data_IF_064020407060
#
_entry.id   IF_064020407060
#
_cell.length_a   1.000
_cell.length_b   1.000
_cell.length_c   1.000
_cell.angle_alpha   90.00
_cell.angle_beta   90.00
_cell.angle_gamma   90.00
#
_symmetry.space_group_name_H-M   'P 1'
#
loop_
_entity.id
_entity.type
_entity.pdbx_description
1 polymer ?
#
# COMPACT_ATOMS: atom_id res chain seq x y z
N UNK A 1 -10.55 -18.37 17.49
CA UNK A 1 -9.72 -17.42 17.01
C UNK A 1 -9.67 -18.14 15.21
N UNK A 2 -10.44 -17.51 14.58
CA UNK A 2 -10.25 -17.83 13.13
C UNK A 2 -8.72 -18.07 12.75
N UNK A 3 -8.18 -19.27 12.01
CA UNK A 3 -6.69 -18.86 11.56
C UNK A 3 -7.04 -18.34 10.32
N UNK A 4 -6.44 -17.07 10.30
CA UNK A 4 -6.07 -16.41 9.35
C UNK A 4 -5.20 -17.08 8.45
N UNK A 5 -5.34 -17.30 7.60
CA UNK A 5 -4.50 -18.54 6.66
C UNK A 5 -3.25 -17.61 5.73
N UNK A 6 -2.14 -17.72 7.05
CA UNK A 6 -0.96 -17.03 6.23
C UNK A 6 -0.59 -18.15 5.02
N UNK A 7 -0.22 -17.77 3.75
CA UNK A 7 0.91 -18.63 2.69
C UNK A 7 2.63 -18.50 3.48
N UNK A 8 2.95 -19.82 3.81
CA UNK A 8 4.30 -20.21 4.18
C UNK A 8 5.22 -19.68 2.85
N UNK A 9 6.14 -18.53 2.64
CA UNK A 9 6.85 -19.00 1.25
C UNK A 9 8.16 -18.27 1.36
N UNK A 10 9.26 -19.02 1.03
CA UNK A 10 11.02 -18.22 0.76
C UNK A 10 10.89 -17.37 0.39
N UNK A 11 11.88 -16.75 0.80
CA UNK A 11 12.28 -15.60 -0.06
C UNK A 11 13.04 -16.01 -1.56
N UNK A 12 13.40 -17.34 -1.85
CA UNK A 12 13.63 -17.15 -2.99
C UNK A 12 12.64 -17.32 -3.54
N UNK A 13 11.83 -18.24 -3.32
CA UNK A 13 10.18 -18.62 -4.42
C UNK A 13 9.69 -17.09 -4.41
N UNK A 14 10.13 -16.05 -3.84
CA UNK A 14 9.41 -14.41 -4.48
C UNK A 14 9.99 -13.94 -5.46
N UNK A 15 11.56 -14.80 -5.64
CA UNK A 15 12.37 -14.35 -6.57
C UNK A 15 11.69 -15.10 -7.69
N UNK A 16 11.68 -16.40 -7.63
CA UNK A 16 11.10 -17.43 -8.69
C UNK A 16 9.49 -17.36 -9.19
N UNK A 17 8.50 -16.38 -8.36
CA UNK A 17 7.59 -15.94 -8.38
C UNK A 17 7.62 -15.32 -9.60
N UNK A 18 8.48 -13.69 -9.45
CA UNK A 18 8.65 -12.96 -10.35
C UNK A 18 9.32 -13.63 -11.57
N UNK A 19 9.92 -14.57 -11.16
CA UNK A 19 10.63 -14.88 -13.11
C UNK A 19 9.35 -15.81 -13.53
N UNK A 20 8.67 -16.39 -13.31
CA UNK A 20 7.57 -17.21 -13.28
C UNK A 20 6.54 -16.20 -14.51
N UNK A 21 6.36 -14.74 -14.34
CA UNK A 21 5.57 -13.80 -15.14
C UNK A 21 6.17 -14.07 -16.54
N UNK A 22 7.55 -14.04 -16.56
CA UNK A 22 7.93 -13.39 -17.93
C UNK A 22 7.65 -15.94 -19.06
N UNK A 23 7.54 -14.54 -20.34
CA UNK A 23 7.47 -16.25 -20.84
C UNK A 23 8.64 -17.04 -21.05
N UNK A 24 8.41 -18.33 -21.57
CA UNK A 24 9.86 -18.89 -21.21
C UNK A 24 11.22 -19.00 -20.05
N UNK A 25 9.63 -19.26 -19.24
CA UNK A 25 10.84 -19.28 -17.62
C UNK A 25 10.39 -21.00 -17.66
N UNK A 26 11.70 -22.42 -17.60
CA UNK A 26 11.69 -23.32 -16.89
C UNK A 26 11.57 -23.32 -15.73
N UNK A 27 10.79 -24.63 -15.41
CA UNK A 27 10.66 -24.65 -13.89
C UNK A 27 11.27 -25.07 -13.05
N UNK A 28 12.70 -24.60 -11.90
CA UNK A 28 13.56 -24.62 -11.70
C UNK A 28 13.22 -25.97 -10.20
N UNK A 29 13.96 -26.74 -9.89
CA UNK A 29 14.06 -27.60 -8.95
C UNK A 29 13.44 -26.82 -7.48
N UNK A 30 12.50 -26.60 -7.39
CA UNK A 30 12.04 -25.86 -5.78
C UNK A 30 10.72 -25.98 -5.54
N UNK A 31 10.48 -26.62 -4.36
CA UNK A 31 9.33 -27.82 -4.24
C UNK A 31 8.17 -26.63 -3.94
N UNK A 32 7.83 -26.18 -4.96
CA UNK A 32 7.00 -25.31 -5.19
C UNK A 32 5.87 -25.25 -5.95
N UNK A 33 4.77 -25.26 -6.71
CA UNK A 33 3.93 -25.26 -7.68
C UNK A 33 3.80 -23.48 -7.66
N UNK A 34 4.94 -22.83 -8.40
CA UNK A 34 4.92 -21.35 -8.59
C UNK A 34 3.76 -20.91 -9.48
N UNK A 35 2.59 -21.65 -10.48
CA UNK A 35 2.16 -21.19 -10.67
C UNK A 35 0.51 -20.87 -10.13
N UNK A 36 0.41 -21.95 -8.90
CA UNK A 36 -0.86 -21.64 -8.24
C UNK A 36 -0.44 -20.56 -7.01
N UNK A 37 0.84 -20.53 -6.54
CA UNK A 37 1.10 -19.39 -5.75
C UNK A 37 0.78 -18.47 -6.16
N UNK A 38 1.17 -18.02 -7.65
CA UNK A 38 0.93 -16.41 -8.51
C UNK A 38 -0.80 -16.47 -8.47
N UNK A 39 -1.59 -17.65 -8.79
CA UNK A 39 -2.77 -17.43 -8.52
C UNK A 39 -3.64 -17.10 -6.98
N UNK A 40 -2.83 -17.68 -6.52
CA UNK A 40 -3.80 -17.51 -5.00
C UNK A 40 -3.23 -16.26 -4.55
N UNK A 41 -1.88 -15.51 -5.07
CA UNK A 41 -1.53 -14.19 -4.82
C UNK A 41 -2.47 -12.69 -5.72
N UNK A 42 -2.41 -13.28 -6.67
CA UNK A 42 -3.36 -12.75 -7.88
C UNK A 42 -4.88 -12.60 -7.45
N UNK A 43 -5.49 -13.86 -6.96
CA UNK A 43 -6.92 -13.66 -6.42
C UNK A 43 -7.32 -12.85 -5.30
N UNK A 44 -5.76 -12.31 -3.86
CA UNK A 44 -5.96 -11.92 -3.27
C UNK A 44 -4.58 -11.00 -2.81
N UNK A 45 -4.64 -10.31 -3.33
CA UNK A 45 -3.37 -9.57 -2.93
C UNK A 45 -3.05 -9.01 -1.07
N UNK A 46 -3.98 -8.74 -0.63
CA UNK A 46 -3.82 -9.05 0.59
C UNK A 46 -3.80 -9.98 1.55
N UNK A 47 -3.54 -11.37 0.97
CA UNK A 47 -3.19 -12.49 1.32
C UNK A 47 -1.81 -12.60 2.27
N UNK A 48 -2.15 -13.03 3.15
CA UNK A 48 -0.92 -12.99 4.50
C UNK A 48 0.60 -13.88 3.96
N UNK A 49 1.28 -13.28 3.69
CA UNK A 49 2.36 -14.40 3.27
C UNK A 49 3.35 -14.11 5.02
N UNK A 50 3.92 -15.52 5.09
CA UNK A 50 5.12 -15.72 5.95
C UNK A 50 6.06 -16.00 4.92
N UNK A 51 7.65 -15.41 5.35
CA UNK A 51 8.76 -15.60 4.61
C UNK A 51 9.54 -16.62 5.67
N UNK A 52 8.84 -17.55 5.41
CA UNK A 52 10.53 -19.10 5.87
C UNK A 52 11.63 -19.23 5.23
N UNK A 53 12.59 -19.44 5.98
CA UNK A 53 14.06 -20.06 5.39
C UNK A 53 14.16 -21.04 6.82
N UNK A 54 14.70 -21.89 6.71
CA UNK A 54 15.84 -22.72 7.45
C UNK A 54 16.75 -21.83 7.80
N UNK A 55 17.32 -21.94 9.22
CA UNK A 55 18.10 -21.13 10.06
C UNK A 55 18.91 -22.01 11.03
N UNK A 56 19.53 -21.86 11.54
CA UNK A 56 20.34 -22.50 12.66
C UNK A 56 20.54 -21.26 13.94
N UNK A 57 19.98 -20.16 13.82
CA UNK A 57 20.15 -18.79 14.83
C UNK A 57 18.96 -19.08 15.49
N UNK A 58 18.85 -18.02 16.95
CA UNK A 58 17.71 -17.66 17.48
C UNK A 58 16.55 -17.43 16.60
N UNK A 59 16.56 -17.92 15.46
CA UNK A 59 15.48 -17.46 14.47
C UNK A 59 15.11 -18.56 14.18
N UNK A 60 15.28 -19.71 14.22
CA UNK A 60 14.96 -21.09 13.85
C UNK A 60 13.03 -21.53 14.56
N UNK A 61 12.51 -20.59 15.66
CA UNK A 61 11.06 -21.22 15.63
C UNK A 61 10.36 -21.00 14.70
N UNK A 62 10.73 -20.61 13.70
CA UNK A 62 10.29 -20.15 12.41
C UNK A 62 10.39 -21.43 11.27
N UNK A 63 11.36 -21.68 11.18
CA UNK A 63 11.55 -22.70 10.41
C UNK A 63 10.56 -23.83 9.67
N UNK A 64 10.59 -24.11 8.21
CA UNK A 64 9.13 -24.81 8.15
C UNK A 64 9.95 -25.99 8.54
N UNK A 65 8.37 -26.49 8.72
CA UNK A 65 8.43 -27.57 9.53
C UNK A 65 9.46 -29.07 9.05
N UNK A 66 9.36 -29.61 8.13
CA UNK A 66 10.17 -30.80 7.08
C UNK A 66 11.27 -30.31 6.11
N UNK A 67 11.96 -29.44 6.14
CA UNK A 67 12.74 -28.78 4.76
C UNK A 67 14.68 -28.92 5.30
N UNK A 68 15.32 -29.52 5.33
CA UNK A 68 16.65 -29.25 5.23
C UNK A 68 17.06 -28.51 3.75
N UNK A 69 17.36 -27.38 4.43
CA UNK A 69 17.94 -26.51 3.03
C UNK A 69 19.41 -26.62 2.70
N UNK A 70 19.29 -26.60 1.59
CA UNK A 70 21.63 -26.96 0.98
C UNK A 70 22.19 -25.35 1.52
N UNK A 71 22.70 -25.28 2.17
CA UNK A 71 23.57 -23.84 2.29
C UNK A 71 23.45 -23.07 1.68
N UNK A 72 23.52 -23.62 0.24
CA UNK A 72 23.08 -22.32 -0.82
C UNK A 72 21.67 -21.76 -0.77
N UNK A 73 20.58 -22.73 -0.49
CA UNK A 73 19.31 -21.30 -0.33
C UNK A 73 19.01 -20.76 0.61
N UNK A 74 19.94 -21.37 2.02
CA UNK A 74 19.67 -20.88 2.98
C UNK A 74 20.51 -19.25 2.71
N UNK A 75 21.59 -19.06 2.20
CA UNK A 75 22.32 -18.36 2.31
C UNK A 75 21.35 -17.27 1.11
N UNK A 76 21.38 -17.67 -0.10
CA UNK A 76 19.98 -16.92 -0.82
C UNK A 76 18.40 -16.14 -0.21
N UNK A 77 18.03 -17.44 0.74
CA UNK A 77 16.84 -16.77 1.07
C UNK A 77 17.70 -15.29 2.51
N UNK A 78 18.78 -15.59 3.05
CA UNK A 78 19.44 -14.47 4.25
C UNK A 78 19.73 -13.33 3.54
N UNK A 79 20.64 -13.22 1.88
CA UNK A 79 20.31 -12.46 0.89
C UNK A 79 19.46 -11.57 0.70
N UNK A 80 18.21 -11.99 0.56
CA UNK A 80 17.20 -11.54 -0.24
C UNK A 80 16.72 -11.03 0.87
N UNK A 81 16.14 -11.37 2.18
CA UNK A 81 15.99 -10.81 3.85
C UNK A 81 16.51 -9.69 4.35
N UNK A 82 18.04 -9.50 3.66
CA UNK A 82 18.86 -8.60 4.11
C UNK A 82 18.65 -7.35 3.65
N UNK A 83 18.25 -7.85 2.31
CA UNK A 83 18.11 -6.56 0.75
C UNK A 83 16.92 -6.04 1.35
N UNK A 84 15.91 -6.60 1.18
CA UNK A 84 14.35 -5.92 1.59
C UNK A 84 14.27 -5.30 2.84
N UNK A 85 15.47 -5.51 4.24
CA UNK A 85 15.02 -5.19 5.28
C UNK A 85 14.07 -5.79 6.42
N UNK A 86 13.99 -7.34 6.02
CA UNK A 86 13.25 -8.24 6.77
C UNK A 86 14.08 -9.30 7.67
N UNK A 87 13.03 -10.01 8.60
CA UNK A 87 13.78 -11.55 9.30
C UNK A 87 12.90 -12.03 8.85
N UNK A 88 13.42 -13.65 8.90
CA UNK A 88 12.88 -14.81 8.76
C UNK A 88 11.68 -15.18 9.10
N UNK A 89 10.48 -15.27 9.16
CA UNK A 89 9.35 -15.13 9.99
C UNK A 89 8.57 -13.86 10.00
N UNK A 90 8.80 -13.52 9.42
CA UNK A 90 7.77 -11.84 8.89
C UNK A 90 6.68 -12.40 8.26
N UNK A 91 5.82 -11.70 8.28
CA UNK A 91 3.93 -11.60 7.98
C UNK A 91 3.45 -10.26 7.01
N UNK A 92 3.35 -10.40 6.20
CA UNK A 92 3.09 -9.44 5.88
C UNK A 92 1.66 -9.67 4.72
N UNK A 93 1.11 -8.30 4.63
CA UNK A 93 0.20 -8.39 2.66
C UNK A 93 1.00 -9.17 1.59
N UNK A 94 0.84 -9.76 0.96
CA UNK A 94 1.89 -10.37 -0.17
C UNK A 94 2.07 -8.83 -1.17
N UNK A 95 1.20 -8.10 -1.68
CA UNK A 95 1.41 -6.95 -2.03
C UNK A 95 2.91 -6.19 -1.62
N UNK A 96 2.68 -5.56 -0.36
CA UNK A 96 3.60 -5.11 0.04
C UNK A 96 4.85 -6.25 0.02
N UNK A 97 5.26 -7.36 0.16
CA UNK A 97 6.23 -8.25 0.33
C UNK A 97 7.10 -8.22 -1.16
N UNK A 98 5.87 -8.49 -2.13
CA UNK A 98 6.50 -8.39 -3.65
C UNK A 98 6.74 -6.66 -4.23
N UNK A 99 6.34 -5.76 -3.69
CA UNK A 99 6.82 -4.42 -3.48
C UNK A 99 8.12 -4.17 -3.32
N UNK A 100 8.34 -4.46 -1.92
CA UNK A 100 9.75 -3.86 -1.35
C UNK A 100 10.33 -5.03 -2.21
N UNK A 101 10.49 -6.46 -2.51
CA UNK A 101 11.15 -6.96 -3.06
C UNK A 101 11.52 -6.31 -4.49
N UNK A 102 10.69 -6.08 -5.36
CA UNK A 102 11.05 -5.40 -6.64
C UNK A 102 11.54 -3.78 -6.40
N UNK A 103 11.64 -3.72 -5.60
CA UNK A 103 12.31 -2.20 -4.89
C UNK A 103 13.85 -2.28 -4.09
N UNK A 104 13.71 -3.42 -3.67
CA UNK A 104 15.37 -3.47 -3.22
C UNK A 104 16.19 -4.40 -3.86
N UNK A 105 15.65 -5.26 -4.77
CA UNK A 105 16.49 -6.52 -5.17
C UNK A 105 16.60 -6.16 -6.62
N UNK A 106 17.55 -5.21 -7.38
CA UNK A 106 17.79 -5.42 -8.59
C UNK A 106 18.06 -5.96 -9.19
N UNK A 107 18.90 -7.41 -9.33
CA UNK A 107 18.95 -8.43 -10.40
C UNK A 107 19.30 -9.80 -9.21
N UNK A 108 19.33 -10.97 -9.60
CA UNK A 108 18.91 -12.47 -9.76
C UNK A 108 20.48 -12.50 -9.09
N UNK A 109 21.73 -11.95 -9.83
CA UNK A 109 23.08 -11.76 -9.95
C UNK A 109 23.80 -11.76 -8.53
N UNK A 110 24.53 -12.57 -8.44
CA UNK A 110 25.10 -12.50 -6.54
C UNK A 110 24.23 -13.23 -5.52
N UNK A 111 22.64 -13.79 -6.19
CA UNK A 111 21.84 -14.30 -5.04
C UNK A 111 21.50 -15.64 -5.61
N UNK A 112 20.96 -15.89 -6.36
CA UNK A 112 20.25 -17.16 -7.10
C UNK A 112 21.61 -17.15 -8.09
N UNK A 113 22.05 -16.56 -8.76
CA UNK A 113 22.99 -17.07 -9.59
C UNK A 113 24.86 -16.77 -9.36
N UNK A 114 25.81 -17.30 -10.01
CA UNK A 114 26.80 -16.53 -9.65
C UNK A 114 27.81 -16.88 -10.99
N UNK A 115 28.63 -15.54 -11.45
CA UNK A 115 29.66 -15.28 -12.70
C UNK A 115 30.93 -16.71 -12.73
N UNK A 116 31.12 -16.44 -11.45
CA UNK A 116 32.20 -17.66 -11.00
C UNK A 116 31.85 -18.44 -10.03
N UNK A 117 31.97 -20.14 -10.53
CA UNK A 117 31.57 -21.14 -9.96
C UNK A 117 32.86 -21.29 -8.89
N UNK A 118 32.67 -21.16 -7.54
CA UNK A 118 33.83 -21.71 -6.75
C UNK A 118 33.56 -22.60 -6.36
N UNK A 119 32.44 -23.91 -6.36
CA UNK A 119 32.86 -25.07 -5.92
C UNK A 119 31.09 -25.92 -6.69
N UNK A 120 30.74 -26.90 -6.13
CA UNK A 120 29.40 -27.65 -7.08
C UNK A 120 28.63 -27.11 -5.86
N UNK A 121 28.36 -27.26 -4.99
CA UNK A 121 27.84 -26.66 -3.36
C UNK A 121 27.31 -25.34 -3.78
N UNK A 122 28.03 -23.94 -4.19
CA UNK A 122 28.27 -22.72 -4.68
C UNK A 122 27.40 -22.16 -6.30
N UNK A 123 27.48 -23.38 -7.20
CA UNK A 123 26.90 -23.34 -8.31
C UNK A 123 26.25 -22.27 -8.79
N UNK A 124 24.75 -22.11 -8.21
CA UNK A 124 23.22 -21.28 -8.01
C UNK A 124 22.58 -22.27 -9.55
N UNK A 125 21.74 -21.64 -9.69
CA UNK A 125 20.91 -21.68 -10.25
C UNK A 125 21.60 -21.06 -12.06
N UNK A 126 20.54 -21.91 -12.92
CA UNK A 126 21.39 -21.30 -14.20
C UNK A 126 20.67 -19.86 -14.80
N UNK A 127 21.35 -19.15 -15.01
CA UNK A 127 21.47 -17.72 -15.51
C UNK A 127 19.81 -17.35 -16.40
N UNK A 128 20.15 -18.70 -17.53
CA UNK A 128 19.40 -18.49 -18.58
C UNK A 128 17.81 -18.81 -18.47
N UNK A 129 17.53 -19.58 -17.12
CA UNK A 129 16.12 -20.21 -16.94
C UNK A 129 15.38 -19.23 -15.63
N UNK A 130 16.75 -18.22 -15.03
CA UNK A 130 16.10 -17.45 -14.34
C UNK A 130 15.33 -16.44 -14.30
N UNK A 131 15.57 -15.45 -15.24
CA UNK A 131 14.31 -14.18 -15.89
C UNK A 131 14.00 -13.61 -14.77
N UNK A 132 14.46 -13.22 -13.67
CA UNK A 132 14.06 -12.24 -12.63
C UNK A 132 14.16 -11.15 -12.69
N UNK A 133 15.22 -10.44 -13.36
CA UNK A 133 15.62 -8.74 -13.83
C UNK A 133 14.79 -8.63 -15.03
N UNK A 134 14.01 -9.52 -16.07
CA UNK A 134 13.06 -9.06 -17.00
C UNK A 134 11.81 -9.16 -16.15
N UNK A 135 11.42 -9.67 -15.46
CA UNK A 135 9.92 -10.16 -14.94
C UNK A 135 10.11 -8.86 -14.02
N UNK A 136 11.30 -8.50 -13.20
CA UNK A 136 11.22 -7.23 -12.45
C UNK A 136 10.87 -5.96 -13.30
N UNK A 137 11.21 -5.42 -14.16
CA UNK A 137 11.25 -4.73 -15.26
C UNK A 137 9.67 -4.38 -15.51
N UNK A 138 8.55 -5.54 -15.28
CA UNK A 138 6.95 -5.63 -15.85
C UNK A 138 6.67 -4.87 -14.76
N UNK A 139 7.24 -4.57 -13.63
CA UNK A 139 6.49 -4.42 -12.11
C UNK A 139 5.76 -5.04 -11.45
N UNK A 140 5.12 -4.03 -10.57
CA UNK A 140 4.11 -4.78 -9.42
C UNK A 140 2.99 -4.98 -9.98
N UNK A 141 2.40 -4.31 -10.84
CA UNK A 141 1.10 -4.32 -12.14
C UNK A 141 1.21 -5.70 -12.47
N UNK A 142 2.17 -6.55 -13.10
CA UNK A 142 2.56 -7.59 -13.60
C UNK A 142 1.92 -8.98 -12.79
N UNK A 143 2.39 -8.65 -11.23
CA UNK A 143 1.92 -9.22 -10.40
C UNK A 143 0.44 -9.40 -9.96
N UNK A 144 0.10 -8.29 -9.66
CA UNK A 144 -0.88 -7.74 -9.06
C UNK A 144 -1.62 -7.04 -10.25
N UNK A 145 -2.55 -7.36 -11.42
CA UNK A 145 -3.14 -6.51 -12.15
C UNK A 145 -3.83 -5.66 -11.71
N UNK A 146 -3.72 -4.28 -11.86
CA UNK A 146 -4.98 -3.25 -11.57
C UNK A 146 -6.03 -3.49 -12.71
N UNK A 147 -7.58 -2.86 -12.42
CA UNK A 147 -8.55 -2.30 -13.34
C UNK A 147 -7.87 -1.73 -14.64
N UNK A 148 -8.28 -2.00 -15.97
CA UNK A 148 -8.07 -1.30 -17.12
C UNK A 148 -8.95 -0.09 -17.04
N UNK A 149 -8.28 0.78 -17.90
CA UNK A 149 -8.73 2.48 -17.90
C UNK A 149 -10.17 2.27 -17.88
N UNK A 150 -10.60 1.44 -18.73
CA UNK A 150 -12.34 1.54 -18.90
C UNK A 150 -13.23 1.16 -17.86
N UNK A 151 -12.54 0.46 -17.00
CA UNK A 151 -13.11 -0.31 -16.06
C UNK A 151 -13.08 0.89 -14.76
N UNK A 152 -12.13 1.54 -14.79
CA UNK A 152 -11.84 2.86 -13.65
C UNK A 152 -12.81 3.79 -13.98
N UNK A 153 -12.50 4.40 -15.29
CA UNK A 153 -13.13 4.93 -15.68
C UNK A 153 -14.55 5.16 -15.64
N UNK A 154 -15.31 3.72 -15.19
CA UNK A 154 -17.21 3.05 -15.56
C UNK A 154 -17.26 3.69 -13.64
N UNK A 155 -15.88 2.99 -12.85
CA UNK A 155 -16.39 3.38 -11.32
C UNK A 155 -16.38 4.61 -11.15
N UNK A 156 -15.48 5.41 -11.83
CA UNK A 156 -15.32 7.05 -11.24
C UNK A 156 -16.62 7.17 -12.23
N UNK A 157 -17.33 7.33 -12.48
CA UNK A 157 -18.72 7.85 -13.37
C UNK A 157 -19.93 7.25 -12.18
N UNK A 158 -19.75 6.09 -11.60
CA UNK A 158 -21.24 5.48 -11.40
C UNK A 158 -20.89 5.78 -9.33
N UNK A 159 -19.34 6.24 -9.46
CA UNK A 159 -19.37 6.43 -7.68
C UNK A 159 -19.36 8.28 -7.35
N UNK A 160 -19.25 8.80 -8.58
CA UNK A 160 -19.84 10.17 -8.94
C UNK A 160 -20.93 10.25 -8.54
N UNK A 161 -21.62 10.09 -9.59
CA UNK A 161 -23.43 10.00 -9.76
C UNK A 161 -24.17 9.45 -8.48
N UNK A 162 -23.35 8.32 -7.50
CA UNK A 162 -23.46 8.17 -6.14
C UNK A 162 -23.22 9.28 -5.53
N UNK A 163 -22.61 9.76 -4.90
CA UNK A 163 -22.08 11.07 -4.46
C UNK A 163 -22.83 12.35 -4.29
N UNK A 164 -23.03 12.59 -5.88
CA UNK A 164 -23.55 13.93 -6.31
C UNK A 164 -25.30 13.59 -5.79
N UNK A 165 -26.17 12.21 -5.36
CA UNK A 165 -27.19 12.34 -5.14
C UNK A 165 -27.35 11.57 -3.71
N UNK A 166 -26.62 11.78 -2.78
CA UNK A 166 -26.10 11.51 -1.78
C UNK A 166 -26.89 12.76 -0.75
N UNK A 167 -27.24 12.63 0.55
CA UNK A 167 -27.83 13.30 1.17
C UNK A 167 -26.95 13.45 2.12
N UNK A 168 -25.83 12.77 2.58
CA UNK A 168 -24.91 12.19 3.11
C UNK A 168 -23.39 11.85 2.92
N UNK A 169 -22.56 12.45 3.05
CA UNK A 169 -21.01 11.74 2.74
C UNK A 169 -20.55 11.03 3.67
N UNK A 170 -19.93 9.67 3.30
CA UNK A 170 -19.31 9.06 3.97
C UNK A 170 -17.62 8.90 3.77
N UNK A 171 -16.86 9.84 5.02
CA UNK A 171 -15.92 10.30 4.99
C UNK A 171 -15.01 9.59 5.59
N UNK A 172 -13.28 9.20 4.96
CA UNK A 172 -12.42 8.82 6.46
C UNK A 172 -12.44 10.42 6.80
N UNK A 173 -11.63 10.20 8.37
CA UNK A 173 -11.66 11.37 8.91
C UNK A 173 -10.17 11.99 8.25
N UNK A 174 -8.93 11.13 8.07
CA UNK A 174 -7.48 11.68 7.12
C UNK A 174 -8.07 12.03 5.87
N UNK A 175 -9.09 11.93 5.00
CA UNK A 175 -9.46 12.36 4.02
C UNK A 175 -9.95 14.06 3.96
N UNK A 176 -10.30 14.03 5.06
CA UNK A 176 -10.55 16.04 5.47
C UNK A 176 -9.54 16.64 4.92
N UNK A 177 -8.00 15.75 5.62
CA UNK A 177 -7.00 16.68 5.39
C UNK A 177 -6.62 16.81 3.75
N UNK A 178 -6.42 15.45 3.42
CA UNK A 178 -6.54 15.28 1.92
C UNK A 178 -7.15 16.18 1.15
N UNK A 179 -8.57 16.33 0.88
CA UNK A 179 -9.42 17.44 0.46
C UNK A 179 -9.03 18.71 0.74
N UNK A 180 -8.52 18.94 1.83
CA UNK A 180 -7.79 20.75 1.88
C UNK A 180 -6.41 20.97 1.13
N UNK A 181 -5.73 19.58 1.43
CA UNK A 181 -4.49 19.79 1.27
C UNK A 181 -3.99 19.75 -1.11
N UNK A 182 -5.66 18.98 -1.65
CA UNK A 182 -5.90 18.99 -2.67
C UNK A 182 -5.95 20.41 -3.33
N UNK A 183 -7.15 20.88 -2.66
CA UNK A 183 -7.81 21.57 -2.83
C UNK A 183 -6.56 23.27 -2.86
N UNK A 184 -5.73 23.42 -2.01
CA UNK A 184 -4.90 24.34 -1.46
C UNK A 184 -3.59 24.27 -2.91
N UNK A 185 -3.35 22.82 -3.15
CA UNK A 185 -2.24 22.50 -4.04
C UNK A 185 -2.38 22.74 -5.64
N UNK A 186 -2.63 21.97 -6.11
CA UNK A 186 -2.43 22.09 -8.10
C UNK A 186 -3.79 22.67 -8.19
N UNK A 187 -4.12 22.69 -9.75
CA UNK A 187 -5.28 22.77 -9.92
C UNK A 187 -6.48 22.46 -9.79
N UNK A 188 -7.22 22.66 -8.94
CA UNK A 188 -8.62 22.40 -8.39
C UNK A 188 -8.84 21.61 -9.70
N UNK A 189 -9.21 20.31 -10.23
CA UNK A 189 -10.04 19.54 -11.40
C UNK A 189 -10.12 18.43 -10.53
N UNK A 190 -10.85 17.94 -11.21
CA UNK A 190 -11.19 15.90 -11.05
C UNK A 190 -10.14 15.26 -11.47
N UNK A 191 -10.26 14.64 -11.00
CA UNK A 191 -8.92 13.63 -11.42
C UNK A 191 -9.80 11.59 -11.28
N UNK A 192 -9.00 10.99 -12.05
CA UNK A 192 -9.42 9.54 -12.10
C UNK A 192 -9.35 8.78 -11.41
N UNK A 193 -8.20 9.00 -10.60
CA UNK A 193 -7.84 8.15 -9.20
C UNK A 193 -8.61 8.24 -8.14
N UNK A 194 -9.36 9.28 -7.73
CA UNK A 194 -10.40 9.30 -6.44
C UNK A 194 -11.35 10.25 -6.69
N UNK A 195 -12.06 10.30 -5.68
CA UNK A 195 -13.23 11.67 -5.78
C UNK A 195 -12.72 12.77 -4.87
N UNK A 196 -11.81 13.39 -4.11
CA UNK A 196 -11.74 14.13 -3.83
C UNK A 196 -12.32 15.34 -3.82
N UNK A 197 -12.28 15.79 -5.61
CA UNK A 197 -12.76 16.73 -6.12
C UNK A 197 -14.10 17.13 -5.94
N UNK A 198 -15.28 15.90 -6.45
CA UNK A 198 -16.63 16.02 -6.16
C UNK A 198 -16.98 16.34 -4.31
N UNK A 199 -16.28 15.42 -3.77
CA UNK A 199 -16.35 15.61 -2.39
C UNK A 199 -16.54 17.13 -2.29
N UNK A 200 -14.95 17.88 -2.34
CA UNK A 200 -15.03 19.20 -2.33
C UNK A 200 -16.30 19.93 -2.89
N UNK A 201 -16.79 19.95 -4.18
CA UNK A 201 -17.75 20.48 -5.34
C UNK A 201 -18.84 20.56 -4.45
N UNK A 202 -19.28 19.18 -3.81
CA UNK A 202 -20.84 18.90 -3.17
C UNK A 202 -20.68 19.85 -2.07
N UNK A 203 -19.49 20.16 -1.45
CA UNK A 203 -19.39 20.83 0.12
C UNK A 203 -19.52 22.07 -0.38
N UNK A 204 -19.10 22.91 -1.39
CA UNK A 204 -19.31 23.91 -1.82
C UNK A 204 -20.25 24.58 -2.17
N UNK A 205 -21.53 23.60 -3.07
CA UNK A 205 -22.51 23.88 -3.62
C UNK A 205 -23.76 23.98 -2.12
N UNK A 206 -23.20 22.91 -1.05
CA UNK A 206 -23.52 22.72 -0.16
C UNK A 206 -22.93 22.67 1.34
N UNK A 207 -22.95 23.82 1.95
CA UNK A 207 -22.02 23.47 3.37
C UNK A 207 -22.95 23.37 3.91
N UNK A 208 -23.96 22.69 4.29
CA UNK A 208 -25.08 22.38 5.32
C UNK A 208 -24.72 20.39 4.90
N UNK A 209 -24.02 20.03 3.94
CA UNK A 209 -24.39 18.56 3.58
C UNK A 209 -23.88 18.02 4.88
N UNK A 210 -24.48 16.78 5.21
CA UNK A 210 -23.74 15.78 6.76
C UNK A 210 -23.01 15.02 5.62
N UNK A 211 -21.53 15.02 7.11
CA UNK A 211 -20.54 14.07 6.91
C UNK A 211 -20.38 13.19 7.40
N UNK A 212 -20.47 11.63 7.72
CA UNK A 212 -20.52 10.71 8.68
C UNK A 212 -18.82 10.18 8.36
N UNK A 213 -17.96 10.60 9.74
CA UNK A 213 -16.82 9.88 9.82
C UNK A 213 -16.33 8.30 9.69
N UNK A 214 -15.97 7.57 8.95
CA UNK A 214 -16.30 6.54 8.82
C UNK A 214 -15.21 5.51 9.18
N UNK A 215 -14.71 4.33 9.25
CA UNK A 215 -13.86 3.99 8.96
C UNK A 215 -13.64 2.41 7.99
N UNK A 216 -12.43 2.60 7.49
CA UNK A 216 -12.24 1.83 5.88
C UNK A 216 -12.87 2.46 4.96
N UNK A 217 -12.79 2.29 2.98
CA UNK A 217 -12.98 2.68 2.56
C UNK A 217 -14.27 3.97 2.31
N UNK A 218 -13.80 4.82 2.13
CA UNK A 218 -15.06 5.57 1.70
C UNK A 218 -15.39 6.20 0.31
N UNK A 219 -16.36 7.60 0.44
CA UNK A 219 -16.74 7.81 -1.20
C UNK A 219 -15.50 8.13 -2.10
N UNK A 220 -14.44 8.18 -1.49
CA UNK A 220 -13.55 8.91 -2.07
C UNK A 220 -12.95 8.10 -2.70
N UNK A 221 -12.62 6.79 -2.48
CA UNK A 221 -12.22 5.10 -2.81
C UNK A 221 -12.22 4.56 -3.70
N UNK A 222 -13.65 4.74 -4.47
CA UNK A 222 -13.89 3.30 -5.32
C UNK A 222 -13.12 3.35 -6.38
N UNK A 223 -12.58 4.88 -7.36
CA UNK A 223 -11.56 4.75 -8.39
C UNK A 223 -9.93 4.68 -8.14
N UNK A 224 -9.82 4.41 -6.60
CA UNK A 224 -8.07 4.77 -6.47
C UNK A 224 -8.15 3.05 -7.03
N UNK A 225 -7.03 2.95 -7.90
CA UNK A 225 -5.94 2.22 -8.09
C UNK A 225 -5.59 1.05 -7.19
N UNK A 226 -5.26 1.73 -5.38
CA UNK A 226 -5.33 0.71 -4.69
C UNK A 226 -6.37 0.10 -3.92
N UNK A 227 -7.57 0.34 -4.37
CA UNK A 227 -9.17 0.24 -3.66
C UNK A 227 -9.12 -1.43 -4.04
N UNK A 228 -9.33 -2.35 -2.95
CA UNK A 228 -10.00 -3.69 -3.50
C UNK A 228 -11.08 -3.82 -3.17
N UNK A 229 -11.92 -4.01 -4.24
CA UNK A 229 -13.05 -4.42 -4.15
C UNK A 229 -13.62 -5.52 -3.43
N UNK A 230 -13.14 -6.69 -3.93
CA UNK A 230 -12.52 -8.03 -2.92
C UNK A 230 -12.90 -7.99 -1.42
N UNK A 231 -11.94 -7.59 -1.34
CA UNK A 231 -11.46 -7.78 0.43
C UNK A 231 -12.18 -6.43 1.30
N UNK A 232 -12.97 -5.44 0.28
CA UNK A 232 -12.93 -3.49 1.27
C UNK A 232 -11.95 -3.12 1.45
N UNK A 233 -10.65 -3.14 0.71
CA UNK A 233 -9.65 -2.57 1.70
C UNK A 233 -8.97 -1.52 0.92
N UNK A 234 -7.70 -0.97 1.18
CA UNK A 234 -6.75 -0.17 0.93
C UNK A 234 -5.15 -1.37 0.75
N UNK A 235 -4.84 -1.64 -0.52
CA UNK A 235 -3.85 -2.41 -0.65
C UNK A 235 -2.77 -1.95 -1.23
N UNK A 236 -2.23 -0.57 -0.84
CA UNK A 236 -0.84 -0.12 -1.26
C UNK A 236 0.11 -0.68 -0.44
N UNK A 237 1.14 -0.62 -1.86
CA UNK A 237 2.39 -1.31 -1.39
C UNK A 237 3.39 -1.02 -0.50
N UNK A 238 2.86 0.07 0.22
CA UNK A 238 4.09 0.68 1.11
C UNK A 238 3.19 0.86 2.81
N UNK A 239 2.46 -0.48 3.01
CA UNK A 239 1.77 -0.02 4.36
C UNK A 239 0.87 0.97 4.31
N UNK A 240 -0.02 1.45 3.86
CA UNK A 240 -1.04 2.49 3.69
C UNK A 240 -1.79 2.36 4.23
N UNK A 241 -2.62 1.26 4.36
CA UNK A 241 -3.40 1.07 5.22
C UNK A 241 -3.87 1.04 7.04
N UNK A 242 -2.20 0.70 7.80
CA UNK A 242 -1.88 1.00 8.78
C UNK A 242 -1.97 2.27 9.00
N UNK A 243 -0.59 2.78 8.40
CA UNK A 243 -0.54 4.15 8.58
C UNK A 243 -1.64 5.50 8.27
N UNK A 244 -2.56 5.41 7.37
CA UNK A 244 -3.76 5.55 7.19
C UNK A 244 -4.92 5.93 8.63
N UNK A 245 -4.91 4.31 9.04
CA UNK A 245 -6.07 3.74 10.06
C UNK A 245 -5.28 5.00 10.72
N UNK A 246 -4.35 5.17 11.73
CA UNK A 246 -3.50 5.98 12.23
C UNK A 246 -3.43 7.22 12.35
N UNK A 247 -3.77 7.79 11.33
CA UNK A 247 -4.14 9.37 10.70
C UNK A 247 -5.35 9.59 11.03
N UNK A 248 -6.85 8.32 10.76
CA UNK A 248 -7.38 8.96 11.05
C UNK A 248 -8.58 8.73 12.39
N UNK A 249 -7.38 7.94 13.10
CA UNK A 249 -7.52 7.99 14.82
C UNK A 249 -6.96 8.97 15.48
N UNK A 250 -5.81 10.09 14.46
CA UNK A 250 -5.43 10.93 15.30
C UNK A 250 -6.34 12.19 14.99
N UNK A 251 -6.67 12.50 13.66
CA UNK A 251 -7.75 13.37 13.22
C UNK A 251 -8.94 13.00 14.37
N UNK A 252 -9.35 11.93 14.60
CA UNK A 252 -10.88 11.53 15.23
C UNK A 252 -10.37 12.21 16.89
N UNK A 253 -9.10 12.37 17.37
CA UNK A 253 -8.48 12.38 18.95
C UNK A 253 -8.52 13.75 18.69
N UNK A 254 -7.83 14.80 17.73
CA UNK A 254 -7.65 15.88 17.95
C UNK A 254 -9.09 16.85 17.66
N UNK A 255 -10.39 16.11 17.12
CA UNK A 255 -11.21 16.72 16.83
C UNK A 255 -11.91 16.33 18.22
N UNK A 256 -12.08 15.30 18.91
CA UNK A 256 -12.39 14.73 19.78
C UNK A 256 -13.89 14.26 19.34
N UNK A 257 -13.95 13.23 18.34
CA UNK A 257 -15.30 12.91 17.38
C UNK A 257 -14.81 11.53 17.94
N UNK A 258 -15.82 10.50 17.24
CA UNK A 258 -15.82 9.27 17.13
C UNK A 258 -16.01 8.92 15.30
N UNK A 259 -15.05 7.49 15.17
CA UNK A 259 -16.15 7.14 13.81
C UNK A 259 -18.28 6.98 14.07
N UNK A 260 -18.75 7.11 13.20
CA UNK A 260 -20.25 7.30 13.24
C UNK A 260 -20.75 8.49 13.62
N UNK A 261 -19.93 9.26 14.22
CA UNK A 261 -20.60 10.87 14.03
C UNK A 261 -20.74 11.42 12.76
N UNK A 262 -21.83 12.21 12.64
CA UNK A 262 -22.50 12.79 11.84
C UNK A 262 -21.99 14.65 11.86
N UNK A 263 -22.15 15.48 10.99
CA UNK A 263 -21.63 16.46 11.65
C UNK A 263 -22.31 17.47 10.21
N UNK A 264 -22.55 18.47 9.72
CA UNK A 264 -22.54 19.41 8.67
C UNK A 264 -21.16 19.61 8.66
N UNK A 265 -20.74 19.76 7.37
CA UNK A 265 -19.52 19.88 6.53
C UNK A 265 -18.66 21.35 7.33
N UNK A 266 -19.81 22.94 7.09
CA UNK A 266 -19.48 23.69 8.03
C UNK A 266 -18.82 23.63 9.08
N UNK A 267 -19.88 23.13 10.08
CA UNK A 267 -18.79 22.75 11.36
C UNK A 267 -17.51 21.74 11.44
N UNK A 268 -17.92 20.87 10.52
CA UNK A 268 -16.84 19.65 10.95
C UNK A 268 -15.60 20.35 10.15
N UNK A 269 -15.61 21.68 9.40
CA UNK A 269 -14.13 21.72 8.99
C UNK A 269 -13.46 23.08 9.34
N UNK A 270 -14.54 23.66 10.49
CA UNK A 270 -14.22 24.87 10.89
C UNK A 270 -13.30 24.17 12.62
N UNK A 271 -14.26 22.89 12.66
CA UNK A 271 -13.68 22.37 14.21
C UNK A 271 -12.49 21.93 13.21
N UNK A 272 -12.03 21.12 12.25
CA UNK A 272 -10.81 21.14 11.57
C UNK A 272 -9.74 21.77 11.96
N UNK A 273 -10.56 23.25 11.02
CA UNK A 273 -9.31 24.05 10.97
C UNK A 273 -8.64 24.61 12.14
N UNK A 274 -9.46 25.00 13.28
CA UNK A 274 -9.54 25.23 14.52
C UNK A 274 -8.34 24.38 15.56
N UNK A 275 -8.39 23.41 15.61
CA UNK A 275 -7.52 22.54 15.86
C UNK A 275 -6.12 21.81 15.09
N UNK A 276 -6.23 21.48 13.66
CA UNK A 276 -5.39 20.87 13.08
C UNK A 276 -4.69 22.20 11.93
N UNK A 277 -4.00 22.53 12.48
CA UNK A 277 -2.85 23.90 12.06
C UNK A 277 -2.21 23.77 10.87
N UNK A 278 -1.61 22.74 11.10
CA UNK A 278 -0.76 22.20 9.69
C UNK A 278 -0.57 20.58 9.67
N UNK A 279 -0.49 19.87 9.08
CA UNK A 279 -0.52 18.10 8.86
C UNK A 279 1.05 17.76 9.35
N UNK A 280 1.83 18.34 9.81
CA UNK A 280 2.57 17.45 10.66
C UNK A 280 2.24 16.78 11.72
N UNK A 281 1.50 16.94 12.95
CA UNK A 281 1.42 15.88 13.94
C UNK A 281 1.29 14.65 13.06
N UNK A 282 0.14 14.38 11.77
CA UNK A 282 -0.58 13.09 12.17
C UNK A 282 0.33 13.16 10.40
N UNK A 283 0.22 13.59 9.14
CA UNK A 283 1.14 13.18 7.87
C UNK A 283 2.75 13.02 7.85
N UNK A 284 3.04 13.90 9.23
CA UNK A 284 4.05 14.00 9.45
C UNK A 284 4.77 13.20 10.77
N UNK A 285 4.11 12.40 11.19
CA UNK A 285 3.80 11.73 12.22
C UNK A 285 4.54 11.80 14.05
N UNK A 286 4.22 13.58 13.69
CA UNK A 286 4.78 14.85 14.62
C UNK A 286 6.29 14.92 14.71
N UNK A 287 7.19 14.35 14.32
CA UNK A 287 9.01 14.23 14.51
C UNK A 287 9.36 14.43 12.91
N UNK A 288 8.63 14.06 11.43
CA UNK A 288 8.80 14.23 10.31
C UNK A 288 10.17 13.07 9.83
N UNK A 289 10.24 11.88 10.72
CA UNK A 289 10.95 10.56 9.67
C UNK A 289 10.22 9.63 9.74
N UNK A 290 10.41 9.31 8.21
CA UNK A 290 10.33 7.82 7.88
C UNK A 290 11.25 6.81 8.45
N UNK A 291 10.06 5.63 9.32
CA UNK A 291 10.87 4.94 10.34
C UNK A 291 10.40 3.42 9.48
N UNK A 292 9.57 2.96 8.67
CA UNK A 292 10.36 1.74 7.83
C UNK A 292 8.80 2.13 6.88
N UNK A 293 9.15 1.80 5.46
CA UNK A 293 8.04 2.07 4.97
C UNK A 293 6.28 2.25 5.03
N UNK A 294 6.23 1.28 5.24
CA UNK A 294 4.60 0.94 6.20
C UNK A 294 4.38 2.04 7.14
N UNK A 295 5.47 2.98 7.73
CA UNK A 295 5.62 4.11 8.41
C UNK A 295 5.98 5.01 7.86
N UNK A 296 5.89 5.37 6.06
CA UNK A 296 6.36 6.27 5.60
C UNK A 296 5.54 7.38 6.00
N UNK A 297 5.93 8.67 5.94
CA UNK A 297 5.61 9.74 6.04
C UNK A 297 4.81 10.59 4.58
N UNK A 298 3.79 11.63 4.53
CA UNK A 298 3.02 11.57 3.16
C UNK A 298 4.71 12.61 2.68
N UNK A 299 5.49 12.07 1.82
CA UNK A 299 6.60 12.87 1.04
C UNK A 299 6.50 12.96 -0.39
N UNK A 300 5.68 13.94 -0.72
CA UNK A 300 5.71 14.21 -2.03
C UNK A 300 6.28 16.22 -1.46
N UNK A 301 7.70 15.91 -1.86
CA UNK A 301 8.72 17.20 -2.06
C UNK A 301 8.67 17.36 -0.40
N UNK A 302 9.65 17.12 0.20
CA UNK A 302 10.28 17.72 1.00
C UNK A 302 10.13 19.39 0.89
N UNK A 303 9.31 20.39 1.65
CA UNK A 303 9.49 21.79 1.95
C UNK A 303 7.93 21.94 1.37
N UNK A 304 6.72 21.29 0.89
CA UNK A 304 5.40 21.76 0.66
C UNK A 304 4.34 21.34 0.47
N UNK A 305 4.32 19.83 1.46
CA UNK A 305 2.88 19.95 1.83
C UNK A 305 2.08 20.66 2.94
N UNK A 306 2.71 21.00 3.83
CA UNK A 306 2.45 22.10 4.75
C UNK A 306 1.79 22.82 4.04
N UNK A 307 2.59 23.82 3.14
CA UNK A 307 1.96 25.05 2.15
C UNK A 307 0.78 24.10 1.35
N UNK A 308 0.55 23.15 0.74
CA UNK A 308 -0.67 23.05 0.35
C UNK A 308 -1.96 23.00 1.49
N UNK A 309 -1.61 22.38 2.17
CA UNK A 309 -3.06 22.43 3.38
C UNK A 309 -3.16 23.59 4.06
N UNK A 310 -1.98 24.07 4.24
CA UNK A 310 -2.11 25.62 5.01
C UNK A 310 -2.84 26.52 4.37
N UNK A 311 -2.71 26.58 2.67
CA UNK A 311 -3.09 27.60 1.56
C UNK A 311 -4.74 27.33 1.55
N UNK A 312 -4.91 26.55 1.65
CA UNK A 312 -6.32 25.23 1.64
C UNK A 312 -7.05 25.77 2.49
N UNK A 313 -6.26 25.63 4.18
CA UNK A 313 -6.92 25.80 5.35
C UNK A 313 -7.18 27.68 5.43
N UNK A 314 -6.50 28.56 4.75
CA UNK A 314 -6.31 29.81 4.74
C UNK A 314 -7.45 30.32 3.45
N UNK A 315 -7.69 29.19 3.25
CA UNK A 315 -8.52 29.60 1.98
C UNK A 315 -9.97 28.78 2.42
N UNK A 316 -10.01 28.16 3.71
CA UNK A 316 -11.66 27.75 4.21
C UNK A 316 -11.97 26.77 3.39
N UNK A 317 -11.28 26.15 2.44
CA UNK A 317 -11.71 25.29 1.34
C UNK A 317 -12.17 25.59 0.60
N UNK A 318 -12.14 27.07 -0.15
CA UNK A 318 -12.82 28.09 -0.76
C UNK A 318 -14.93 28.26 -0.16
N UNK A 319 -15.02 27.37 1.13
CA UNK A 319 -16.36 27.58 1.89
C UNK A 319 -16.93 28.30 2.41
N UNK A 320 -15.77 28.10 3.65
CA UNK A 320 -15.57 29.03 4.76
C UNK A 320 -15.13 30.06 4.63
N UNK A 321 -15.77 31.22 5.31
CA UNK A 321 -14.99 32.20 5.54
C UNK A 321 -13.13 32.21 5.87
N UNK A 322 -12.29 33.18 5.21
CA UNK A 322 -11.12 32.68 5.99
C UNK A 322 -10.38 32.72 7.75
N UNK A 323 -9.86 32.00 7.91
CA UNK A 323 -9.14 31.97 9.57
C UNK A 323 -8.17 33.48 9.79
#
# INVERSE_FOLDING_TARGET
MLEFGSIDITPVQLMLTVSKIVEGFKDVPVDSNLADLLNKLRSNPNLPVTLRCSVTSNYEYQNPKNTESSIFYVRCNLKILQKMGMVPGSTRPAVEIFARLLETIESAKGILYFEEITSEIWKGLEKEGLRYDKGRTMGLEAIFPHWGRNKISQIKADSVNSMYQSKKLKIRPHHLLCMTCFYGGKEFKPIIEDNLYEAIDIIHSNPNILIELICGPCMICPPCKFYCESSNQCISSNGMALRDELKDLDVLQMLGLNYGDVLTAKELFTKLYSKIISTDPICGLSDNKNRIPEWGICTESSNDKNSAYVKGRSQGLGFLHPF
#
